data_IF_926022945873
#
_entry.id   IF_926022945873
#
_cell.length_a   1.000
_cell.length_b   1.000
_cell.length_c   1.000
_cell.angle_alpha   90.00
_cell.angle_beta   90.00
_cell.angle_gamma   90.00
#
_symmetry.space_group_name_H-M   'P 1'
#
loop_
_entity.id
_entity.type
_entity.pdbx_description
1 polymer ?
#
# COMPACT_ATOMS: atom_id res chain seq x y z
N UNK A 1 12.61 -12.03 -5.75
CA UNK A 1 12.61 -10.55 -5.75
C UNK A 1 12.71 -9.89 -6.69
N UNK A 2 11.76 -10.50 -8.07
CA UNK A 2 11.98 -10.15 -9.27
C UNK A 2 10.08 -9.28 -9.11
N UNK A 3 10.99 -7.73 -10.22
CA UNK A 3 9.75 -7.10 -10.49
C UNK A 3 9.01 -7.07 -11.68
N UNK A 4 8.39 -7.28 -12.61
CA UNK A 4 7.81 -7.22 -14.26
C UNK A 4 7.39 -5.68 -14.76
N UNK A 5 7.04 -5.14 -13.78
CA UNK A 5 6.22 -3.59 -13.76
C UNK A 5 7.09 -3.22 -12.68
N UNK A 6 6.15 -1.30 -13.08
CA UNK A 6 6.53 -0.51 -12.09
C UNK A 6 5.77 -0.20 -11.13
N UNK A 7 4.80 -0.97 -10.72
CA UNK A 7 3.67 -1.01 -9.63
C UNK A 7 4.81 -1.96 -8.69
N UNK A 8 3.84 -1.70 -7.35
CA UNK A 8 4.19 -2.43 -6.20
C UNK A 8 3.70 -3.99 -6.65
N UNK A 9 2.15 -3.83 -7.07
CA UNK A 9 1.54 -5.24 -7.46
C UNK A 9 2.10 -5.64 -8.76
N UNK A 10 3.04 -5.43 -9.28
CA UNK A 10 3.78 -5.75 -10.63
C UNK A 10 5.06 -6.73 -9.80
N UNK A 11 5.48 -7.10 -8.74
CA UNK A 11 6.70 -7.62 -7.88
C UNK A 11 6.27 -9.14 -7.34
N UNK A 12 7.08 -9.48 -6.65
CA UNK A 12 7.22 -11.04 -5.66
C UNK A 12 6.05 -10.35 -4.54
N UNK A 13 7.29 -9.19 -3.74
CA UNK A 13 6.50 -8.29 -2.96
C UNK A 13 5.52 -7.72 -2.41
N UNK A 14 5.24 -7.20 -3.19
CA UNK A 14 4.04 -7.25 -3.86
C UNK A 14 2.32 -7.86 -3.88
N UNK A 15 2.86 -9.12 -4.63
CA UNK A 15 2.15 -10.14 -4.28
C UNK A 15 2.10 -11.11 -3.03
N UNK A 16 3.15 -10.57 -1.87
CA UNK A 16 3.03 -11.41 -0.45
C UNK A 16 1.88 -10.31 0.12
N UNK A 17 2.02 -9.00 -0.12
CA UNK A 17 0.55 -7.73 0.55
C UNK A 17 -0.53 -8.53 -0.08
N UNK A 18 -0.57 -8.97 -1.12
CA UNK A 18 -2.14 -9.19 -1.88
C UNK A 18 -2.68 -10.89 -1.50
N UNK A 19 -1.90 -11.82 -1.27
CA UNK A 19 -1.72 -12.74 -0.54
C UNK A 19 -1.97 -13.00 0.73
N UNK A 20 -1.52 -12.04 1.55
CA UNK A 20 -1.87 -11.58 3.01
C UNK A 20 -3.09 -11.16 3.06
N UNK A 21 -3.52 -9.91 2.24
CA UNK A 21 -4.77 -9.25 2.34
C UNK A 21 -6.02 -10.29 2.10
N UNK A 22 -5.54 -11.56 1.22
CA UNK A 22 -6.96 -12.49 0.46
C UNK A 22 -7.06 -13.37 1.85
N UNK A 23 -6.07 -13.92 2.49
CA UNK A 23 -5.90 -14.89 3.40
C UNK A 23 -7.06 -13.99 4.87
N UNK A 24 -6.63 -12.69 4.92
CA UNK A 24 -7.10 -11.47 5.95
C UNK A 24 -8.51 -11.91 5.45
N UNK A 25 -8.84 -11.00 4.92
CA UNK A 25 -10.12 -11.39 4.18
C UNK A 25 -10.96 -12.53 3.84
N UNK A 26 -10.80 -13.71 3.80
CA UNK A 26 -11.03 -15.49 4.22
C UNK A 26 -11.45 -15.46 5.88
N UNK A 27 -10.33 -14.99 6.23
CA UNK A 27 -10.41 -14.95 8.45
C UNK A 27 -12.11 -14.50 8.64
N UNK A 28 -12.37 -13.04 7.95
CA UNK A 28 -12.89 -12.04 7.81
C UNK A 28 -14.10 -12.05 7.06
N UNK A 29 -14.49 -13.24 6.20
CA UNK A 29 -15.51 -13.30 5.74
C UNK A 29 -17.34 -13.30 5.58
N UNK A 30 -17.42 -13.71 6.89
CA UNK A 30 -18.87 -13.36 8.02
C UNK A 30 -19.04 -11.77 7.92
N UNK A 31 -17.77 -10.84 7.75
CA UNK A 31 -18.24 -9.31 8.11
C UNK A 31 -18.42 -8.55 6.42
N UNK A 32 -19.51 -7.66 6.31
CA UNK A 32 -19.53 -7.11 5.73
C UNK A 32 -18.81 -6.31 5.00
N UNK A 33 -18.16 -5.79 6.09
CA UNK A 33 -17.09 -4.45 6.00
C UNK A 33 -15.49 -4.93 6.75
N UNK A 34 -14.37 -4.18 6.25
CA UNK A 34 -13.34 -4.33 6.89
C UNK A 34 -12.51 -2.63 6.81
N UNK A 35 -12.42 -3.01 7.92
CA UNK A 35 -11.29 -1.46 8.39
C UNK A 35 -9.89 -1.65 8.03
N UNK A 36 -9.55 -0.35 7.23
CA UNK A 36 -8.22 -0.28 6.91
C UNK A 36 -7.40 -0.24 8.09
N UNK A 37 -7.81 0.08 9.31
CA UNK A 37 -7.24 0.20 10.37
C UNK A 37 -6.68 -1.18 11.53
N UNK A 38 -7.71 -1.90 10.62
CA UNK A 38 -7.71 -3.40 11.03
C UNK A 38 -6.49 -3.94 10.33
N UNK A 39 -6.79 -3.90 9.18
CA UNK A 39 -5.75 -4.27 7.96
C UNK A 39 -4.62 -3.95 8.08
N UNK A 40 -4.08 -2.68 8.37
CA UNK A 40 -2.79 -1.85 8.67
C UNK A 40 -2.38 -2.57 10.10
N UNK A 41 -3.42 -2.22 11.30
CA UNK A 41 -2.59 -3.56 12.55
C UNK A 41 -2.41 -4.80 12.25
N UNK A 42 -2.95 -5.47 11.19
CA UNK A 42 -2.72 -6.97 11.12
C UNK A 42 -1.08 -6.82 10.28
N UNK A 43 -1.33 -6.28 9.41
CA UNK A 43 -0.40 -6.34 8.01
C UNK A 43 1.12 -5.83 9.62
N UNK A 44 1.29 -5.36 10.20
CA UNK A 44 2.39 -4.47 11.31
C UNK A 44 2.80 -5.76 11.97
N UNK A 45 1.38 -6.43 12.62
CA UNK A 45 1.57 -7.82 13.18
C UNK A 45 2.55 -9.30 12.28
N UNK A 46 1.92 -8.81 11.40
CA UNK A 46 2.60 -9.99 10.70
C UNK A 46 4.01 -9.21 9.92
N UNK A 47 4.50 -8.50 10.33
CA UNK A 47 5.83 -7.90 9.91
C UNK A 47 6.00 -7.66 8.54
N UNK A 48 4.91 -7.02 8.02
CA UNK A 48 5.22 -5.76 6.65
C UNK A 48 5.29 -4.41 7.16
N UNK A 49 5.47 -4.29 8.36
CA UNK A 49 5.95 -2.83 8.55
C UNK A 49 6.98 -2.78 9.98
N UNK A 50 7.78 -1.64 10.00
CA UNK A 50 8.48 -1.77 11.15
C UNK A 50 7.91 -1.28 12.31
N UNK A 51 8.45 -1.73 13.11
CA UNK A 51 8.32 -0.87 14.83
C UNK A 51 7.98 0.44 14.71
N UNK A 52 8.80 1.25 14.03
CA UNK A 52 8.70 2.58 14.03
C UNK A 52 8.72 3.12 12.15
N UNK A 53 8.25 4.16 12.08
CA UNK A 53 8.46 4.43 10.46
C UNK A 53 10.37 5.37 10.59
N UNK A 54 10.95 5.15 11.30
CA UNK A 54 12.31 5.18 11.29
C UNK A 54 12.76 3.90 10.83
N UNK A 55 12.61 2.98 11.17
CA UNK A 55 12.39 1.28 10.53
C UNK A 55 12.55 1.22 9.23
N UNK A 56 13.13 1.59 8.65
CA UNK A 56 13.09 1.80 7.02
C UNK A 56 13.34 0.26 6.02
N UNK A 57 12.89 -0.61 5.41
CA UNK A 57 13.23 -1.81 4.72
C UNK A 57 13.14 -1.20 3.31
N UNK A 58 13.07 -2.13 2.35
CA UNK A 58 12.37 -1.94 0.84
C UNK A 58 11.29 -3.13 1.17
N UNK A 59 11.36 -4.10 1.78
CA UNK A 59 9.78 -4.61 1.66
C UNK A 59 8.66 -3.72 2.32
N UNK A 60 9.19 -2.90 3.92
CA UNK A 60 7.80 -2.23 4.48
C UNK A 60 7.53 -0.87 3.13
N UNK A 61 8.24 -0.44 2.46
CA UNK A 61 8.26 0.34 0.88
C UNK A 61 6.96 0.19 0.62
N UNK A 62 7.70 -1.46 0.00
CA UNK A 62 7.10 -2.39 -1.06
C UNK A 62 5.28 -2.49 -0.55
N UNK A 63 5.40 -2.63 0.72
CA UNK A 63 3.71 -2.85 1.70
C UNK A 63 3.17 -1.65 1.59
N UNK A 64 3.83 -0.25 1.91
CA UNK A 64 3.00 0.73 1.70
C UNK A 64 2.43 1.20 0.50
N UNK A 65 3.73 0.85 -0.77
CA UNK A 65 2.73 0.80 -2.41
C UNK A 65 2.07 0.08 -2.33
N UNK A 66 1.78 -1.39 -2.68
CA UNK A 66 1.10 -2.33 -2.62
C UNK A 66 -0.17 -2.04 -2.18
N UNK A 67 -0.12 -2.05 -0.93
CA UNK A 67 -1.70 -1.54 -0.39
C UNK A 67 -2.21 -0.12 -0.36
N UNK A 68 -1.31 1.06 -1.08
CA UNK A 68 -1.81 1.90 -1.98
C UNK A 68 -2.31 1.65 -2.75
N UNK A 69 -2.00 1.01 -3.66
CA UNK A 69 -2.23 0.61 -5.20
C UNK A 69 -3.86 -0.40 -5.39
N UNK A 70 -3.86 -0.89 -4.02
CA UNK A 70 -5.40 -2.05 -3.49
C UNK A 70 -6.03 -1.32 -3.47
N UNK A 71 -5.63 -0.07 -2.96
CA UNK A 71 -7.06 0.93 -2.21
C UNK A 71 -7.30 1.50 -3.69
N UNK A 72 -6.62 2.23 -4.34
CA UNK A 72 -6.55 3.00 -5.34
C UNK A 72 -7.45 2.18 -6.34
N UNK A 73 -7.02 1.03 -6.32
CA UNK A 73 -8.07 -0.19 -7.08
C UNK A 73 -9.13 -0.39 -6.88
N UNK A 74 -9.39 -0.70 -5.39
CA UNK A 74 -10.82 -0.72 -4.66
C UNK A 74 -11.24 1.00 -5.12
N UNK A 75 -10.84 2.14 -4.91
CA UNK A 75 -11.80 2.72 -5.33
C UNK A 75 -12.59 3.41 -6.79
N UNK A 76 -11.50 2.76 -7.85
CA UNK A 76 -11.90 2.64 -9.25
C UNK A 76 -12.87 1.78 -9.65
N UNK A 77 -12.95 0.17 -8.77
CA UNK A 77 -13.90 -0.73 -9.60
C UNK A 77 -14.32 -1.39 -8.15
N UNK A 78 -14.47 -0.90 -7.32
CA UNK A 78 -14.88 -1.21 -5.75
C UNK A 78 -14.68 -2.50 -5.66
N UNK A 79 -14.11 -3.55 -6.30
CA UNK A 79 -13.48 -4.68 -5.92
C UNK A 79 -11.69 -4.62 -5.33
N UNK A 80 -11.77 -5.67 -4.52
CA UNK A 80 -10.39 -6.14 -3.50
C UNK A 80 -10.02 -6.95 -4.89
N UNK A 81 -8.51 -6.60 -5.52
CA UNK A 81 -8.07 -7.84 -5.92
C UNK A 81 -7.89 -9.22 -5.84
N UNK A 82 -8.67 -10.31 -7.04
CA UNK A 82 -8.97 -11.21 -7.16
C UNK A 82 -10.51 -11.42 -6.54
N UNK A 83 -11.42 -10.95 -6.45
CA UNK A 83 -12.88 -11.33 -6.38
C UNK A 83 -13.46 -11.13 -7.57
N UNK A 84 -13.36 -12.40 -7.81
CA UNK A 84 -14.35 -12.99 -9.13
C UNK A 84 -16.15 -12.95 -9.34
N UNK A 85 -16.44 -12.70 -8.00
CA UNK A 85 -17.62 -13.37 -7.51
C UNK A 85 -18.22 -11.60 -7.04
N UNK A 86 -19.05 -11.34 -7.12
CA UNK A 86 -20.24 -10.02 -6.96
C UNK A 86 -21.25 -10.35 -5.64
N UNK A 87 -21.06 -11.34 -5.33
CA UNK A 87 -22.36 -11.72 -3.92
C UNK A 87 -21.31 -11.75 -2.86
N UNK A 88 -19.99 -11.02 -2.94
CA UNK A 88 -19.10 -11.58 -1.46
C UNK A 88 -18.66 -9.75 -1.34
N UNK A 89 -18.73 -8.89 -1.97
CA UNK A 89 -17.72 -7.44 -1.97
C UNK A 89 -17.68 -7.20 -0.48
N UNK A 90 -16.30 -7.29 -0.03
CA UNK A 90 -16.27 -6.64 1.21
C UNK A 90 -16.26 -5.06 0.97
N UNK A 91 -16.90 -4.30 1.69
CA UNK A 91 -16.57 -3.10 1.85
C UNK A 91 -15.48 -2.66 2.87
N UNK A 92 -14.36 -1.99 2.08
CA UNK A 92 -13.12 -1.12 3.03
C UNK A 92 -13.91 0.17 3.71
N UNK A 93 -13.50 0.38 5.18
CA UNK A 93 -14.05 1.41 5.71
C UNK A 93 -12.89 1.80 5.84
N UNK A 94 -12.07 3.05 5.65
CA UNK A 94 -11.17 3.76 5.71
C UNK A 94 -11.43 4.41 7.03
N UNK A 95 -10.06 4.76 7.47
CA UNK A 95 -10.08 5.80 8.97
C UNK A 95 -8.68 6.78 8.48
N UNK A 96 -8.96 8.20 9.01
CA UNK A 96 -7.99 9.35 8.40
C UNK A 96 -6.54 8.62 9.63
N UNK A 97 -5.87 8.16 10.32
CA UNK A 97 -4.83 7.41 10.96
C UNK A 97 -4.34 6.38 9.60
N UNK A 98 -5.18 5.82 9.38
CA UNK A 98 -4.83 4.41 8.49
C UNK A 98 -4.12 5.09 7.14
N UNK A 99 -4.68 6.29 6.86
CA UNK A 99 -4.57 6.70 5.40
C UNK A 99 -3.22 7.61 5.81
N UNK A 100 -3.26 8.02 7.20
CA UNK A 100 -2.05 8.98 7.30
C UNK A 100 -1.03 8.62 7.26
N UNK A 101 -0.94 7.18 8.12
CA UNK A 101 0.18 6.33 7.85
C UNK A 101 1.08 5.75 6.64
N UNK A 102 -0.15 5.70 5.85
CA UNK A 102 0.13 5.17 4.16
C UNK A 102 0.84 6.34 3.53
N UNK A 103 0.30 7.40 3.88
CA UNK A 103 0.62 8.84 2.88
C UNK A 103 2.11 8.83 3.56
N UNK A 104 2.08 9.02 4.80
CA UNK A 104 3.57 9.03 5.62
C UNK A 104 4.80 8.02 4.97
N UNK A 105 4.58 6.95 4.71
CA UNK A 105 5.70 6.03 3.80
C UNK A 105 5.72 6.71 2.74
N UNK A 106 4.60 6.80 1.77
CA UNK A 106 4.71 7.39 0.54
C UNK A 106 5.51 8.89 0.23
N UNK A 107 5.08 9.95 1.19
CA UNK A 107 6.17 10.98 1.18
C UNK A 107 7.37 10.61 1.58
N UNK A 108 7.82 9.84 2.62
CA UNK A 108 9.20 9.80 3.15
C UNK A 108 10.09 8.87 1.92
N UNK A 109 9.32 7.82 0.99
CA UNK A 109 9.71 7.64 -0.40
C UNK A 109 10.04 8.73 -1.11
N UNK A 110 9.29 9.35 -1.25
CA UNK A 110 9.03 10.51 -2.53
C UNK A 110 10.19 11.48 -1.86
N UNK A 111 10.21 11.75 -0.60
CA UNK A 111 11.47 12.32 0.06
C UNK A 111 12.65 12.33 -0.48
N UNK A 112 13.34 10.83 -0.29
CA UNK A 112 14.46 9.78 -0.23
C UNK A 112 15.21 10.07 1.13
N UNK A 113 13.16 10.11 1.93
CA UNK A 113 14.21 10.17 3.89
C UNK A 113 15.12 8.95 3.64
N UNK A 114 16.56 9.02 4.37
CA UNK A 114 17.60 8.27 4.22
C UNK A 114 17.30 6.83 5.18
N UNK A 115 17.93 5.71 4.89
CA UNK A 115 17.76 5.16 5.85
C UNK A 115 19.19 4.86 6.48
N UNK A 116 19.62 3.85 7.23
CA UNK A 116 20.84 3.59 8.59
C UNK A 116 22.11 3.49 7.49
N UNK A 117 22.05 3.10 6.14
CA UNK A 117 22.92 3.67 5.26
C UNK A 117 22.95 4.50 4.15
N UNK A 118 22.25 5.85 4.48
CA UNK A 118 22.02 7.46 3.99
C UNK A 118 21.69 7.28 2.62
N UNK A 119 21.05 6.43 2.06
CA UNK A 119 19.70 6.53 0.72
C UNK A 119 18.65 5.24 1.13
N UNK A 120 17.51 5.69 0.19
CA UNK A 120 16.56 5.03 0.71
C UNK A 120 16.51 3.91 -0.41
N UNK A 121 16.85 2.49 -0.44
CA UNK A 121 16.92 1.43 -1.14
C UNK A 121 15.99 1.38 -2.36
N UNK A 122 14.87 1.62 -2.19
CA UNK A 122 13.73 1.04 -3.05
C UNK A 122 13.88 2.93 -3.93
N UNK A 123 14.40 3.79 -3.36
CA UNK A 123 14.46 5.07 -3.99
C UNK A 123 15.79 4.31 -5.35
N UNK A 124 17.00 4.29 -4.72
CA UNK A 124 18.19 3.92 -5.60
C UNK A 124 17.94 2.66 -6.85
N UNK A 125 17.24 1.78 -6.15
CA UNK A 125 16.68 0.80 -7.14
C UNK A 125 16.02 0.93 -8.38
N UNK A 126 14.73 2.13 -8.35
CA UNK A 126 13.91 2.55 -9.43
C UNK A 126 15.16 3.52 -10.49
N UNK A 127 15.64 4.31 -9.47
CA UNK A 127 16.67 5.32 -10.18
C UNK A 127 17.24 5.27 -11.34
N UNK A 128 17.64 3.85 -10.99
CA UNK A 128 18.89 2.87 -11.97
C UNK A 128 18.35 2.19 -13.36
N UNK A 129 16.47 2.00 -13.07
CA UNK A 129 15.96 1.22 -14.06
C UNK A 129 14.97 2.44 -15.02
N UNK A 130 15.10 1.40 -16.19
CA UNK A 130 14.38 2.36 -17.26
C UNK A 130 13.09 2.95 -16.95
N UNK A 131 12.33 2.16 -16.23
CA UNK A 131 10.90 2.59 -15.34
C UNK A 131 11.00 3.52 -14.55
N UNK A 132 12.14 4.40 -14.17
CA UNK A 132 11.99 5.29 -13.12
C UNK A 132 10.90 6.90 -13.47
N UNK A 133 10.48 6.58 -14.55
CA UNK A 133 9.48 7.83 -14.59
C UNK A 133 8.10 7.54 -14.31
N UNK A 134 7.84 6.14 -14.73
CA UNK A 134 6.31 5.62 -14.95
C UNK A 134 6.55 5.23 -13.15
N UNK A 135 7.44 4.55 -13.10
CA UNK A 135 7.27 4.51 -11.06
C UNK A 135 7.22 6.17 -10.08
N UNK A 136 8.04 6.96 -10.77
CA UNK A 136 8.11 8.77 -9.97
C UNK A 136 6.39 8.74 -10.35
N UNK A 137 5.92 8.31 -11.31
CA UNK A 137 4.37 9.11 -11.70
C UNK A 137 2.93 8.34 -10.95
N UNK A 138 3.52 6.70 -10.79
CA UNK A 138 3.00 6.14 -10.10
C UNK A 138 2.93 6.58 -8.56
N UNK A 139 4.16 6.80 -8.07
CA UNK A 139 3.95 7.22 -6.61
C UNK A 139 2.91 8.41 -6.23
N UNK A 140 3.47 9.12 -7.29
CA UNK A 140 2.62 10.90 -7.37
C UNK A 140 1.81 10.51 -7.13
N UNK A 141 0.79 9.88 -8.23
CA UNK A 141 -0.24 9.31 -8.32
C UNK A 141 -1.23 8.78 -7.06
N UNK A 142 -0.21 7.64 -6.15
CA UNK A 142 -0.57 7.02 -4.97
C UNK A 142 -0.51 8.36 -3.85
N UNK A 143 0.42 9.22 -3.63
CA UNK A 143 0.09 9.86 -2.39
C UNK A 143 -1.09 10.98 -2.99
N UNK A 144 -1.29 11.28 -3.64
CA UNK A 144 -2.67 12.13 -4.34
C UNK A 144 -3.75 11.73 -4.26
N UNK A 145 -4.01 10.22 -4.55
CA UNK A 145 -5.66 9.52 -4.07
C UNK A 145 -5.34 9.72 -2.89
N UNK A 146 -4.51 8.99 -2.10
CA UNK A 146 -4.53 8.79 -0.14
C UNK A 146 -4.78 10.36 0.20
N UNK A 147 -4.09 11.72 -0.03
CA UNK A 147 -4.67 12.90 -0.12
C UNK A 147 -6.12 13.05 -0.17
N UNK A 148 -6.79 13.15 -1.33
CA UNK A 148 -7.80 13.21 -1.41
C UNK A 148 -9.26 12.43 -0.43
N UNK A 149 -8.54 10.82 -0.38
CA UNK A 149 -9.45 10.38 0.59
C UNK A 149 -9.61 11.05 1.52
N UNK A 150 -8.00 11.03 2.90
CA UNK A 150 -8.22 11.86 3.88
C UNK A 150 -9.15 13.45 3.52
N UNK A 151 -8.74 13.98 2.52
CA UNK A 151 -9.88 15.57 2.71
C UNK A 151 -11.26 15.01 2.65
N UNK A 152 -11.91 13.86 2.21
CA UNK A 152 -13.10 13.77 1.79
C UNK A 152 -13.71 13.10 3.63
N UNK A 153 -12.36 12.32 4.28
CA UNK A 153 -13.39 12.11 5.59
C UNK A 153 -13.39 13.49 6.24
N UNK A 154 -12.28 14.42 6.31
CA UNK A 154 -12.27 15.78 6.91
C UNK A 154 -13.60 16.31 6.85
N UNK A 155 -14.24 16.48 5.20
CA UNK A 155 -15.13 17.00 5.04
C UNK A 155 -16.99 16.18 5.31
N UNK A 156 -16.59 14.95 6.00
CA UNK A 156 -18.37 14.27 6.75
C UNK A 156 -18.09 14.88 7.82
#
# INVERSE_FOLDING_TARGET
>A
MGAWGYKALESDEGLDVVAFLREFMEQHKESTQLTLSDIVQAMKQQGFFGKTLEDIDFFYDISALALAELYSQYLDTGTIYGQESKDEQIQWVVDESSLTFILRYLQDIRDEVPDQHGSREIVELWQESKGWPEWQTNLAYLIQTVEQAINRLLQK
#
